data_IF_052353500841
#
_entry.id   IF_052353500841
#
_cell.length_a   1.000
_cell.length_b   1.000
_cell.length_c   1.000
_cell.angle_alpha   90.00
_cell.angle_beta   90.00
_cell.angle_gamma   90.00
#
_symmetry.space_group_name_H-M   'P 1'
#
loop_
_entity.id
_entity.type
_entity.pdbx_description
1 polymer ?
#
# COMPACT_ATOMS: atom_id res chain seq x y z
N UNK A 1 17.80 -14.47 -13.04
CA UNK A 1 17.38 -13.17 -12.09
C UNK A 1 15.85 -13.73 -12.91
N UNK A 2 15.20 -12.72 -11.71
CA UNK A 2 12.92 -13.31 -11.70
C UNK A 2 12.95 -12.06 -11.97
N UNK A 3 11.72 -11.67 -12.83
CA UNK A 3 11.45 -10.36 -12.75
C UNK A 3 10.45 -10.18 -11.66
N UNK A 4 10.19 -8.77 -11.71
CA UNK A 4 9.03 -8.34 -10.46
C UNK A 4 7.89 -8.54 -11.08
N UNK A 5 7.19 -9.32 -9.58
CA UNK A 5 5.77 -9.05 -9.68
C UNK A 5 4.72 -7.65 -9.85
N UNK A 6 4.39 -7.48 -10.42
CA UNK A 6 4.05 -5.72 -11.02
C UNK A 6 1.99 -6.16 -10.48
N UNK A 7 1.91 -4.98 -9.51
CA UNK A 7 0.48 -4.68 -9.49
C UNK A 7 0.32 -3.38 -9.83
N UNK A 8 -0.73 -3.06 -10.73
CA UNK A 8 -0.54 -1.54 -11.22
C UNK A 8 -2.32 -1.64 -11.61
N UNK A 9 -3.13 -0.96 -10.89
CA UNK A 9 -4.41 -1.03 -10.84
C UNK A 9 -4.97 0.93 -10.50
N UNK A 10 -6.15 1.16 -11.05
CA UNK A 10 -6.66 2.31 -11.15
C UNK A 10 -7.04 2.49 -8.98
N UNK A 11 -7.03 3.37 -8.79
CA UNK A 11 -7.37 3.12 -7.13
C UNK A 11 -6.64 2.85 -6.44
N UNK A 12 -5.58 2.09 -6.56
CA UNK A 12 -4.34 1.00 -5.93
C UNK A 12 -3.37 2.27 -5.90
N UNK A 13 -2.15 2.29 -4.83
CA UNK A 13 -0.66 2.57 -5.37
C UNK A 13 -0.15 1.28 -6.25
N UNK A 14 1.02 1.34 -6.77
CA UNK A 14 1.67 0.34 -7.72
C UNK A 14 2.71 0.12 -6.79
N UNK A 15 2.68 -1.21 -7.02
CA UNK A 15 3.19 -2.23 -6.02
C UNK A 15 4.36 -3.17 -6.85
N UNK A 16 5.41 -3.24 -6.79
CA UNK A 16 6.28 -3.74 -7.29
C UNK A 16 6.84 -4.84 -6.61
N UNK A 17 7.03 -6.72 -6.44
CA UNK A 17 7.75 -7.49 -5.50
C UNK A 17 8.39 -7.93 -6.13
N UNK A 18 9.82 -7.41 -5.60
CA UNK A 18 11.04 -8.53 -5.73
C UNK A 18 11.50 -9.71 -4.86
N UNK A 19 12.71 -10.17 -5.30
CA UNK A 19 13.56 -11.23 -4.33
C UNK A 19 13.71 -10.74 -3.00
N UNK A 20 14.08 -9.53 -2.41
CA UNK A 20 14.49 -9.39 -1.34
C UNK A 20 13.90 -7.69 -1.25
N UNK A 21 12.90 -7.11 -1.39
CA UNK A 21 12.70 -6.18 -1.51
C UNK A 21 11.30 -5.73 -2.39
N UNK A 22 10.30 -4.85 -1.89
CA UNK A 22 9.09 -4.42 -2.38
C UNK A 22 9.56 -2.91 -2.87
N UNK A 23 8.40 -2.62 -3.51
CA UNK A 23 8.43 -0.89 -4.16
C UNK A 23 7.03 -0.20 -4.64
N UNK A 24 6.24 0.48 -3.38
CA UNK A 24 5.38 1.00 -3.88
C UNK A 24 5.09 2.38 -4.26
N UNK A 25 4.57 2.77 -5.18
CA UNK A 25 4.29 4.07 -5.53
C UNK A 25 2.94 4.49 -5.18
N UNK A 26 3.07 5.80 -4.51
CA UNK A 26 1.18 6.43 -4.19
C UNK A 26 0.97 7.04 -5.40
N UNK A 27 -0.69 6.51 -4.95
CA UNK A 27 -1.60 6.96 -6.10
C UNK A 27 -1.17 8.73 -6.69
N UNK A 28 -0.90 9.35 -5.85
CA UNK A 28 -0.75 10.89 -5.81
C UNK A 28 0.88 10.93 -6.10
N UNK A 29 1.87 10.18 -6.66
CA UNK A 29 3.45 10.71 -6.25
C UNK A 29 4.18 9.90 -7.60
N UNK A 30 5.21 10.31 -7.59
CA UNK A 30 5.95 9.80 -8.82
C UNK A 30 7.08 8.84 -8.80
N UNK A 31 7.55 8.80 -7.48
CA UNK A 31 8.65 8.14 -7.28
C UNK A 31 8.13 6.48 -6.49
N UNK A 32 9.01 5.77 -6.18
CA UNK A 32 8.39 4.79 -5.87
C UNK A 32 9.48 4.70 -4.46
N UNK A 33 9.19 3.92 -3.68
CA UNK A 33 9.42 4.06 -2.12
C UNK A 33 9.96 2.18 -1.89
N UNK A 34 11.36 1.93 -1.58
CA UNK A 34 11.72 1.02 -1.83
C UNK A 34 11.72 0.55 -0.04
N UNK A 35 11.06 -0.91 -0.28
CA UNK A 35 11.33 -1.56 1.11
C UNK A 35 11.75 -2.86 1.58
N UNK A 36 12.70 -3.11 2.09
CA UNK A 36 13.59 -4.81 2.40
C UNK A 36 12.68 -5.23 3.21
N UNK A 37 12.75 -6.38 2.69
CA UNK A 37 11.46 -7.19 3.62
C UNK A 37 12.37 -7.63 4.90
N UNK A 38 13.69 -7.79 5.40
CA UNK A 38 14.36 -7.30 6.40
C UNK A 38 14.06 -6.62 7.67
N UNK A 39 13.79 -5.20 7.06
CA UNK A 39 12.82 -3.88 7.88
C UNK A 39 11.49 -3.95 7.98
N UNK A 40 11.27 -4.38 7.22
CA UNK A 40 9.20 -4.43 7.50
C UNK A 40 9.18 -5.42 8.14
N UNK A 41 8.51 -5.01 9.51
CA UNK A 41 7.48 -5.77 10.20
C UNK A 41 6.72 -6.41 10.02
N UNK A 42 5.37 -5.75 9.44
CA UNK A 42 3.87 -6.68 8.67
C UNK A 42 3.50 -5.23 7.57
N UNK A 43 2.83 -5.73 6.70
CA UNK A 43 2.20 -5.15 6.00
C UNK A 43 0.27 -5.59 6.26
N UNK A 44 -0.12 -4.53 6.32
CA UNK A 44 -1.78 -4.65 6.70
C UNK A 44 -2.95 -3.30 5.88
N UNK A 45 -4.37 -4.12 5.74
CA UNK A 45 -5.13 -2.99 5.79
C UNK A 45 -6.11 -2.73 6.92
N UNK A 46 -5.92 -0.90 6.49
CA UNK A 46 -6.74 -0.75 7.45
C UNK A 46 -7.99 -0.21 7.27
N UNK A 47 -9.10 0.06 7.55
CA UNK A 47 -10.44 0.63 7.61
C UNK A 47 -9.85 2.26 7.69
N UNK A 48 -10.30 3.04 7.10
CA UNK A 48 -10.69 4.38 7.70
C UNK A 48 -11.75 4.78 8.78
N UNK A 49 -10.77 5.25 9.46
CA UNK A 49 -11.47 6.18 11.37
C UNK A 49 -11.98 7.43 10.27
N UNK A 50 -12.99 7.81 11.23
CA UNK A 50 -13.82 9.48 10.45
C UNK A 50 -12.34 10.51 10.63
N UNK A 51 -11.71 9.75 11.73
CA UNK A 51 -10.23 11.12 11.42
C UNK A 51 -9.29 10.76 10.60
N UNK A 52 -8.98 9.58 10.00
CA UNK A 52 -8.67 9.41 8.99
C UNK A 52 -9.10 10.04 7.91
N UNK A 53 -10.35 9.63 7.52
CA UNK A 53 -10.74 10.56 6.42
C UNK A 53 -10.52 12.24 6.25
N UNK A 54 -10.47 12.52 7.36
CA UNK A 54 -11.03 14.05 7.83
C UNK A 54 -9.14 14.78 7.49
N UNK A 55 -8.10 14.05 7.78
CA UNK A 55 -7.07 14.33 7.34
C UNK A 55 -6.97 14.43 6.23
N UNK A 56 -6.91 13.06 5.34
CA UNK A 56 -6.95 12.92 3.76
C UNK A 56 -7.63 14.01 2.69
N UNK A 57 -8.56 14.06 3.55
CA UNK A 57 -9.52 14.97 3.12
C UNK A 57 -8.56 16.78 3.03
N UNK A 58 -8.09 17.37 3.87
CA UNK A 58 -7.20 18.05 3.91
C UNK A 58 -5.80 18.61 3.31
N UNK A 59 -5.47 16.89 2.98
CA UNK A 59 -4.05 17.26 2.70
C UNK A 59 -4.28 16.89 1.17
N UNK A 60 -5.02 15.86 0.30
CA UNK A 60 -5.34 15.96 -0.83
C UNK A 60 -6.75 15.61 -1.49
N UNK A 61 -7.11 16.66 -2.32
CA UNK A 61 -8.60 16.83 -2.28
C UNK A 61 -8.38 16.05 -4.22
N UNK A 62 -7.31 16.02 -4.61
CA UNK A 62 -7.42 14.92 -6.23
C UNK A 62 -7.80 13.74 -5.25
N UNK A 63 -6.95 13.01 -4.71
CA UNK A 63 -7.29 11.68 -4.23
C UNK A 63 -8.59 11.48 -3.44
N UNK A 64 -8.73 12.50 -2.66
CA UNK A 64 -10.47 12.22 -2.56
C UNK A 64 -11.32 12.39 -3.72
N UNK A 65 -11.37 12.65 -4.27
CA UNK A 65 -12.16 12.74 -5.83
C UNK A 65 -12.20 11.30 -6.40
N UNK A 66 -11.04 10.70 -6.79
CA UNK A 66 -10.59 9.25 -7.10
C UNK A 66 -11.62 8.66 -6.18
N UNK A 67 -11.77 8.64 -4.97
CA UNK A 67 -12.69 7.96 -4.10
C UNK A 67 -14.08 7.94 -3.58
N UNK A 68 -14.79 9.15 -4.82
CA UNK A 68 -15.92 9.89 -4.58
C UNK A 68 -17.00 8.98 -4.13
N UNK A 69 -17.79 8.92 -2.95
CA UNK A 69 -19.02 8.28 -2.70
C UNK A 69 -18.45 6.92 -1.95
N UNK A 70 -16.86 6.65 -1.88
CA UNK A 70 -16.37 5.49 -1.16
C UNK A 70 -15.25 5.74 0.12
N UNK A 71 -15.50 5.33 0.80
CA UNK A 71 -14.07 6.07 1.77
C UNK A 71 -13.09 4.63 1.78
N UNK A 72 -12.01 5.43 1.26
CA UNK A 72 -10.86 4.57 0.85
C UNK A 72 -10.47 4.03 2.30
N UNK A 73 -9.70 2.84 1.95
CA UNK A 73 -8.59 1.69 3.15
C UNK A 73 -7.42 1.91 2.80
N UNK A 74 -6.80 1.86 4.04
CA UNK A 74 -5.51 2.60 4.05
C UNK A 74 -4.18 1.37 4.34
N UNK A 75 -3.44 1.21 3.18
CA UNK A 75 -2.36 0.21 3.23
C UNK A 75 -1.49 0.74 3.79
N UNK A 76 -0.83 -0.27 5.02
CA UNK A 76 0.05 0.40 6.00
C UNK A 76 1.03 -0.53 6.76
N UNK A 77 2.11 0.23 6.01
CA UNK A 77 3.68 -0.55 6.08
C UNK A 77 4.28 -0.36 7.26
N UNK A 78 4.43 -1.39 8.59
CA UNK A 78 5.12 -1.31 9.79
C UNK A 78 6.79 -1.77 9.87
N UNK A 79 7.38 -0.65 10.04
CA UNK A 79 8.30 -1.04 10.24
C UNK A 79 9.28 -1.32 11.58
N UNK A 80 10.63 -2.33 11.91
CA UNK A 80 10.41 -2.67 12.38
C UNK A 80 11.47 -1.42 13.59
N UNK A 81 12.18 -0.66 13.29
CA UNK A 81 12.34 0.30 13.61
C UNK A 81 11.26 1.35 14.47
N UNK A 82 10.00 0.84 14.66
CA UNK A 82 8.70 1.58 14.88
C UNK A 82 8.36 2.91 13.85
N UNK A 83 8.90 3.03 12.86
CA UNK A 83 8.15 3.53 11.78
C UNK A 83 6.94 2.99 10.84
N UNK A 84 6.45 3.87 10.08
CA UNK A 84 5.43 3.13 9.41
C UNK A 84 5.35 4.16 8.04
N UNK A 85 4.39 3.79 7.36
CA UNK A 85 3.73 4.74 5.56
C UNK A 85 2.71 3.81 5.61
N UNK A 86 2.23 4.89 5.19
CA UNK A 86 0.59 5.04 4.70
C UNK A 86 -0.25 4.97 3.13
N UNK A 87 -0.52 4.31 2.54
CA UNK A 87 -0.74 4.83 1.25
C UNK A 87 -2.55 4.78 1.56
N UNK A 88 -2.93 5.44 0.34
CA UNK A 88 -4.04 5.35 0.78
C UNK A 88 -4.87 4.39 -0.68
N UNK A 89 -5.45 3.61 -0.46
CA UNK A 89 -6.12 2.61 -1.84
C UNK A 89 -7.59 2.28 -1.80
N UNK A 90 -7.96 1.83 -3.02
CA UNK A 90 -9.62 1.56 -2.91
C UNK A 90 -10.17 0.97 -2.08
N UNK A 91 -11.31 0.62 -1.36
CA UNK A 91 -12.15 -0.02 -0.31
C UNK A 91 -13.01 -1.16 -1.09
N UNK A 92 -12.92 -1.43 -2.80
CA UNK A 92 -13.44 -1.91 -3.45
C UNK A 92 -12.49 -3.27 -3.21
N UNK A 93 -13.08 -4.69 -3.56
CA UNK A 93 -12.47 -5.87 -3.65
C UNK A 93 -11.92 -5.91 -4.71
N UNK A 94 -10.68 -6.61 -4.98
CA UNK A 94 -9.64 -6.92 -5.72
C UNK A 94 -8.65 -8.16 -5.37
N UNK A 95 -9.05 -8.87 -5.99
CA UNK A 95 -8.29 -10.53 -6.32
C UNK A 95 -6.55 -10.55 -6.21
N UNK A 96 -6.34 -9.56 -7.07
CA UNK A 96 -5.01 -8.81 -8.18
C UNK A 96 -4.51 -8.15 -6.50
N UNK A 97 -5.06 -7.48 -6.06
CA UNK A 97 -4.49 -6.48 -4.68
C UNK A 97 -3.59 -7.77 -3.60
N UNK A 98 -5.39 -8.43 -3.11
CA UNK A 98 -5.36 -9.53 -1.89
C UNK A 98 -4.30 -10.51 -2.53
N UNK A 99 -4.05 -10.72 -4.03
CA UNK A 99 -2.76 -11.91 -3.79
C UNK A 99 -1.22 -11.41 -3.58
N UNK A 100 -1.32 -10.38 -4.20
CA UNK A 100 -0.33 -9.38 -3.71
C UNK A 100 0.30 -9.06 -2.58
N UNK A 101 -0.51 -8.79 -1.61
CA UNK A 101 -0.26 -8.81 -0.46
C UNK A 101 -0.15 -9.93 0.15
N UNK A 102 -0.77 -10.76 -0.12
CA UNK A 102 -0.46 -12.21 0.61
C UNK A 102 0.99 -12.74 -0.07
N UNK A 103 1.79 -12.31 -1.02
CA UNK A 103 2.85 -12.61 -1.15
C UNK A 103 3.92 -12.00 -0.37
N UNK A 104 3.28 -10.77 -0.33
CA UNK A 104 4.47 -9.61 0.59
C UNK A 104 4.67 -10.17 2.26
N UNK A 105 3.23 -10.65 2.44
CA UNK A 105 3.19 -11.41 3.58
C UNK A 105 4.09 -12.70 4.04
N UNK A 106 3.46 -13.55 3.06
CA UNK A 106 4.30 -14.74 2.65
C UNK A 106 5.91 -14.15 3.38
N UNK A 107 6.45 -13.66 2.35
CA UNK A 107 7.81 -13.73 2.11
C UNK A 107 8.24 -12.81 3.60
N UNK A 108 7.82 -12.17 4.35
CA UNK A 108 7.68 -11.35 5.75
C UNK A 108 7.92 -12.64 6.51
N UNK A 109 7.27 -13.75 6.40
CA UNK A 109 7.30 -14.72 7.11
C UNK A 109 8.44 -15.63 7.18
N UNK A 110 9.06 -15.52 5.63
CA UNK A 110 10.25 -16.47 5.29
C UNK A 110 11.57 -15.40 5.65
N UNK A 111 11.44 -13.95 6.41
CA UNK A 111 12.86 -13.51 7.05
C UNK A 111 13.01 -13.27 8.46
#
# INVERSE_FOLDING_TARGET
MNSPIIFKESGYPIIKVYENYFEIKAIDYWEFRKFNFSEVKSIEIKNPTHNFLYQFYLFTSLITQLFSGNEPNSLKINLKNNGDWSYMCSNKKNQNFDKILKLIQQKLLEN
#
